data_IF_754647735923
#
_entry.id   IF_754647735923
#
_cell.length_a   1.000
_cell.length_b   1.000
_cell.length_c   1.000
_cell.angle_alpha   90.00
_cell.angle_beta   90.00
_cell.angle_gamma   90.00
#
_symmetry.space_group_name_H-M   'P 1'
#
loop_
_entity.id
_entity.type
_entity.pdbx_description
1 polymer ?
#
# COMPACT_ATOMS: atom_id res chain seq x y z
N UNK A 1 -15.82 -9.87 -2.29
CA UNK A 1 -15.90 -10.33 -0.33
C UNK A 1 -14.54 -11.95 -0.77
N UNK A 2 -13.70 -11.40 0.23
CA UNK A 2 -13.00 -12.93 0.73
C UNK A 2 -13.32 -12.93 1.89
N UNK A 3 -14.50 -14.03 2.16
CA UNK A 3 -14.54 -14.00 3.26
C UNK A 3 -13.35 -15.85 4.03
N UNK A 4 -13.16 -15.84 5.09
CA UNK A 4 -12.68 -17.25 5.46
C UNK A 4 -11.84 -17.14 7.10
N UNK A 5 -11.79 -18.38 7.36
CA UNK A 5 -11.13 -18.63 8.47
C UNK A 5 -9.78 -17.95 9.04
N UNK A 6 -9.71 -17.57 10.46
CA UNK A 6 -8.34 -16.98 10.36
C UNK A 6 -6.92 -17.66 10.30
N UNK A 7 -6.05 -16.95 8.99
CA UNK A 7 -4.44 -17.41 8.68
C UNK A 7 -4.94 -18.39 7.87
N UNK A 8 -5.87 -18.35 6.45
CA UNK A 8 -6.00 -19.19 5.24
C UNK A 8 -5.55 -18.09 4.12
N UNK A 9 -4.32 -17.03 4.17
CA UNK A 9 -4.09 -16.71 3.37
C UNK A 9 -4.70 -15.12 2.32
N UNK A 10 -5.68 -14.80 3.57
CA UNK A 10 -6.66 -13.56 3.00
C UNK A 10 -6.11 -12.15 2.54
N UNK A 11 -4.84 -11.95 3.59
CA UNK A 11 -4.42 -10.58 3.08
C UNK A 11 -3.01 -10.94 2.44
N UNK A 12 -2.06 -12.35 2.38
CA UNK A 12 -1.30 -13.11 1.60
C UNK A 12 -1.93 -12.74 -0.38
N UNK A 13 -3.58 -12.68 -0.41
CA UNK A 13 -3.85 -12.85 -1.66
C UNK A 13 -4.42 -11.13 -2.26
N UNK A 14 -3.97 -10.28 -0.81
CA UNK A 14 -4.48 -9.20 -1.23
C UNK A 14 -2.83 -8.16 -1.71
N UNK A 15 -2.21 -9.07 -0.98
CA UNK A 15 -0.65 -8.36 -1.08
C UNK A 15 0.02 -8.97 -2.67
N UNK A 16 -0.60 -10.11 -3.07
CA UNK A 16 -0.43 -10.45 -4.44
C UNK A 16 -0.64 -9.46 -5.72
N UNK A 17 -1.84 -9.36 -5.06
CA UNK A 17 -2.87 -8.19 -5.34
C UNK A 17 -1.45 -6.61 -6.04
N UNK A 18 -1.39 -6.41 -5.00
CA UNK A 18 -0.46 -5.23 -4.72
C UNK A 18 1.07 -5.58 -5.32
N UNK A 19 1.53 -6.16 -4.94
CA UNK A 19 2.81 -6.40 -5.62
C UNK A 19 2.70 -6.86 -7.56
N UNK A 20 1.79 -7.22 -7.95
CA UNK A 20 1.05 -7.72 -9.45
C UNK A 20 1.31 -6.16 -10.09
N UNK A 21 0.30 -5.23 -9.30
CA UNK A 21 -0.18 -3.75 -10.11
C UNK A 21 1.12 -2.85 -9.85
N UNK A 22 2.25 -3.14 -8.72
CA UNK A 22 3.44 -1.96 -8.56
C UNK A 22 4.40 -3.09 -9.99
N UNK A 23 4.16 -4.04 -10.75
CA UNK A 23 4.76 -4.70 -11.90
C UNK A 23 5.90 -5.05 -11.12
N UNK A 24 7.63 -4.66 -11.58
CA UNK A 24 8.75 -4.43 -11.32
C UNK A 24 9.27 -3.28 -10.61
N UNK A 25 8.71 -2.51 -10.21
CA UNK A 25 8.75 -1.03 -9.42
C UNK A 25 8.95 -1.63 -8.28
N UNK A 26 10.58 -1.33 -7.68
CA UNK A 26 10.48 -2.04 -6.08
C UNK A 26 9.65 -1.25 -4.84
N UNK A 27 9.11 -0.04 -5.34
CA UNK A 27 7.86 0.64 -4.39
C UNK A 27 7.05 -1.16 -4.02
N UNK A 28 6.54 -1.96 -5.18
CA UNK A 28 5.88 -3.29 -4.49
C UNK A 28 6.26 -3.64 -3.21
N UNK A 29 7.68 -3.87 -2.91
CA UNK A 29 8.03 -5.05 -1.94
C UNK A 29 8.42 -3.44 -0.58
N UNK A 30 8.45 -2.57 -0.51
CA UNK A 30 8.61 -1.63 0.23
C UNK A 30 7.06 -1.32 1.00
N UNK A 31 5.80 -1.90 -0.29
CA UNK A 31 4.48 -1.67 0.14
C UNK A 31 3.91 -2.44 0.93
N UNK A 32 4.10 -3.90 0.43
CA UNK A 32 4.21 -5.28 1.35
C UNK A 32 4.53 -4.85 2.58
N UNK A 33 6.40 -4.47 2.79
CA UNK A 33 6.95 -4.42 4.02
C UNK A 33 6.04 -3.30 5.12
N UNK A 34 6.04 -2.29 4.60
CA UNK A 34 5.22 -1.50 4.88
C UNK A 34 3.36 -2.06 5.76
N UNK A 35 2.74 -3.27 5.08
CA UNK A 35 2.18 -3.70 5.35
C UNK A 35 1.79 -4.93 6.44
N UNK A 36 2.98 -5.64 6.49
CA UNK A 36 3.33 -6.57 7.95
C UNK A 36 3.97 -5.81 8.83
N UNK A 37 3.98 -4.78 8.73
CA UNK A 37 4.27 -3.49 9.98
C UNK A 37 5.97 -3.72 9.67
N UNK A 38 6.72 -4.12 9.10
CA UNK A 38 8.40 -4.47 8.94
C UNK A 38 9.08 -3.42 8.58
N UNK A 39 8.40 -2.30 8.02
CA UNK A 39 9.12 -1.17 8.00
C UNK A 39 9.49 -0.12 9.09
N UNK A 40 11.02 -0.33 9.28
CA UNK A 40 11.49 0.70 10.46
C UNK A 40 12.11 2.22 9.91
N UNK A 41 11.75 2.94 10.60
CA UNK A 41 13.13 3.83 10.47
C UNK A 41 14.00 4.05 10.11
N UNK A 42 15.11 3.07 11.35
CA UNK A 42 16.40 2.76 10.95
C UNK A 42 16.26 1.13 10.33
N UNK A 43 17.34 1.56 8.91
CA UNK A 43 17.72 0.57 8.08
C UNK A 43 18.48 -0.59 8.46
N UNK A 44 18.36 -1.59 8.85
CA UNK A 44 19.46 -2.24 9.89
C UNK A 44 19.70 -3.48 8.63
N UNK A 45 20.35 -4.07 8.50
CA UNK A 45 20.75 -5.05 7.46
C UNK A 45 19.91 -6.23 7.77
N UNK A 46 19.73 -6.83 9.21
CA UNK A 46 18.78 -7.89 9.63
C UNK A 46 17.08 -7.59 9.52
N UNK A 47 17.02 -6.15 9.35
CA UNK A 47 15.49 -6.26 8.66
C UNK A 47 15.30 -6.85 6.97
N UNK A 48 15.95 -5.86 6.38
CA UNK A 48 15.70 -5.85 5.02
C UNK A 48 16.15 -7.56 4.59
N UNK A 49 17.05 -8.60 5.26
CA UNK A 49 17.23 -9.76 5.14
C UNK A 49 15.62 -10.15 5.33
N UNK A 50 14.96 -10.01 6.61
CA UNK A 50 14.03 -10.64 7.17
C UNK A 50 12.64 -10.31 6.23
N UNK A 51 12.89 -8.95 5.54
CA UNK A 51 12.22 -8.91 4.56
C UNK A 51 11.93 -9.46 3.11
N UNK A 52 13.24 -9.99 2.75
CA UNK A 52 13.15 -11.04 1.81
C UNK A 52 13.02 -12.43 2.37
N UNK A 53 13.92 -12.68 3.56
CA UNK A 53 13.10 -14.15 3.85
C UNK A 53 11.82 -14.09 4.29
N UNK A 54 10.69 -13.09 4.27
CA UNK A 54 9.13 -13.58 4.83
C UNK A 54 8.52 -13.57 3.69
N UNK A 55 9.33 -13.50 2.23
CA UNK A 55 8.82 -13.64 1.22
C UNK A 55 8.67 -14.95 0.73
N UNK A 56 10.31 -15.95 1.05
CA UNK A 56 10.13 -17.35 1.00
C UNK A 56 10.01 -18.54 1.81
N UNK A 57 9.21 -19.37 2.17
CA UNK A 57 9.75 -20.18 3.06
C UNK A 57 11.23 -20.62 2.94
N UNK A 58 11.73 -20.51 4.05
CA UNK A 58 13.25 -20.79 4.15
C UNK A 58 13.89 -22.09 4.09
N UNK A 59 13.05 -23.14 4.01
CA UNK A 59 13.40 -24.08 3.46
C UNK A 59 13.54 -24.66 2.28
N UNK A 60 13.11 -23.32 1.23
CA UNK A 60 12.70 -23.68 -0.30
C UNK A 60 13.37 -22.79 -0.83
N UNK A 61 14.78 -22.42 -1.03
CA UNK A 61 15.26 -21.04 -1.20
C UNK A 61 15.37 -21.17 -2.93
N UNK A 62 14.81 -22.05 -3.49
CA UNK A 62 14.91 -21.79 -5.19
C UNK A 62 13.41 -21.81 -5.72
N UNK A 63 11.80 -21.23 -5.00
CA UNK A 63 10.81 -21.44 -5.99
C UNK A 63 10.30 -19.79 -6.47
N UNK A 64 10.37 -20.01 -7.22
CA UNK A 64 9.37 -18.28 -8.05
C UNK A 64 7.97 -18.00 -7.05
N UNK A 65 8.14 -16.88 -6.91
CA UNK A 65 6.56 -16.29 -6.74
C UNK A 65 5.98 -15.99 -8.03
N UNK A 66 4.83 -16.04 -8.76
CA UNK A 66 4.42 -16.07 -9.92
C UNK A 66 3.05 -15.33 -9.42
N UNK A 67 2.42 -14.27 -9.72
CA UNK A 67 1.48 -14.02 -9.88
C UNK A 67 1.09 -13.21 -11.50
N UNK A 68 -0.39 -13.77 -11.30
CA UNK A 68 -0.94 -13.69 -12.93
C UNK A 68 -2.15 -13.42 -12.53
N UNK A 69 -2.83 -11.76 -13.02
CA UNK A 69 -4.00 -11.77 -13.76
C UNK A 69 -4.36 -11.52 -14.80
N UNK A 70 -5.96 -11.17 -15.48
CA UNK A 70 -6.17 -10.60 -16.31
C UNK A 70 -6.68 -9.17 -16.45
N UNK A 71 -6.21 -8.26 -16.93
CA UNK A 71 -6.29 -7.09 -16.67
C UNK A 71 -7.00 -6.52 -18.01
N UNK A 72 -8.41 -5.52 -18.29
CA UNK A 72 -8.67 -5.46 -19.51
C UNK A 72 -8.66 -6.29 -20.66
N UNK A 73 -8.98 -8.03 -20.42
CA UNK A 73 -8.86 -8.88 -21.25
C UNK A 73 -7.73 -9.40 -21.64
N UNK A 74 -6.48 -8.84 -20.82
CA UNK A 74 -5.30 -8.89 -20.62
C UNK A 74 -4.30 -9.50 -19.92
N UNK A 75 -3.36 -10.24 -20.34
CA UNK A 75 -2.61 -11.50 -18.89
C UNK A 75 -1.84 -10.56 -19.12
N UNK A 76 -1.50 -10.37 -17.61
CA UNK A 76 -0.19 -9.57 -17.22
C UNK A 76 0.33 -10.91 -15.85
N UNK A 77 1.55 -10.82 -15.77
CA UNK A 77 2.75 -11.67 -15.17
C UNK A 77 3.66 -11.24 -14.34
N UNK A 78 3.36 -10.95 -13.07
CA UNK A 78 4.82 -10.80 -11.92
C UNK A 78 5.29 -11.93 -11.37
N UNK A 79 6.44 -12.11 -11.67
CA UNK A 79 8.25 -13.32 -11.27
C UNK A 79 8.65 -12.58 -10.30
N UNK A 80 8.73 -13.01 -8.81
CA UNK A 80 9.76 -12.37 -7.90
C UNK A 80 10.38 -13.62 -7.79
N UNK A 81 12.07 -13.73 -8.01
CA UNK A 81 12.96 -14.56 -8.03
C UNK A 81 14.31 -14.47 -7.06
N UNK A 82 14.40 -14.94 -6.06
CA UNK A 82 15.48 -14.74 -5.24
C UNK A 82 17.01 -15.19 -6.08
N UNK A 83 17.86 -14.17 -5.88
CA UNK A 83 19.31 -14.29 -6.24
C UNK A 83 20.13 -13.84 -5.27
N UNK A 84 21.47 -14.66 -5.68
CA UNK A 84 22.80 -13.98 -5.00
C UNK A 84 23.56 -13.48 -5.78
N UNK A 85 23.39 -12.21 -5.27
CA UNK A 85 24.75 -10.76 -6.67
C UNK A 85 25.96 -11.06 -5.99
N UNK A 86 26.98 -11.25 -6.34
CA UNK A 86 28.17 -11.15 -6.26
C UNK A 86 28.77 -9.32 -6.46
N UNK A 87 28.85 -9.14 -5.78
CA UNK A 87 29.40 -7.55 -5.74
C UNK A 87 30.80 -6.99 -5.55
N UNK A 88 31.80 -6.31 -6.19
CA UNK A 88 33.32 -6.00 -5.70
C UNK A 88 32.98 -5.12 -5.22
N UNK A 89 33.47 -4.26 -3.99
CA UNK A 89 33.94 -3.11 -3.85
C UNK A 89 35.20 -3.07 -4.12
N UNK A 90 36.03 -1.83 -4.64
CA UNK A 90 37.05 -1.18 -4.65
C UNK A 90 36.92 -0.26 -3.67
N UNK A 91 37.47 -0.23 -2.42
CA UNK A 91 37.79 0.69 -1.62
C UNK A 91 38.98 1.38 -2.16
N UNK A 92 38.58 2.19 -2.86
CA UNK A 92 39.26 3.49 -3.05
C UNK A 92 40.11 4.17 -1.93
N UNK A 93 41.78 4.28 -1.72
CA UNK A 93 41.83 4.78 -0.63
C UNK A 93 42.05 6.61 -0.73
N UNK A 94 41.91 6.89 0.11
CA UNK A 94 41.95 8.75 0.24
C UNK A 94 42.80 9.02 0.37
N UNK A 95 44.48 8.61 0.43
CA UNK A 95 45.04 8.99 0.04
C UNK A 95 46.28 8.85 -0.37
N UNK A 96 46.68 10.14 -1.50
CA UNK A 96 47.40 9.58 -2.53
C UNK A 96 48.69 9.51 -2.10
N UNK A 97 49.39 8.15 -2.37
CA UNK A 97 51.08 8.44 -3.32
C UNK A 97 51.34 6.70 -3.28
N UNK A 98 50.84 5.60 -2.23
CA UNK A 98 51.32 4.27 -2.12
C UNK A 98 49.80 2.98 -1.68
N UNK A 99 49.38 3.14 -2.05
CA UNK A 99 48.19 2.69 -1.90
C UNK A 99 47.18 1.48 -2.81
N UNK A 100 47.22 0.58 -2.56
CA UNK A 100 46.46 -0.56 -3.54
C UNK A 100 45.15 -1.08 -3.35
N UNK A 101 44.86 -0.77 -4.35
CA UNK A 101 43.08 -1.13 -4.06
C UNK A 101 42.87 -2.78 -3.60
N UNK A 102 41.93 -2.67 -2.42
CA UNK A 102 41.94 -3.78 -2.10
C UNK A 102 40.67 -3.84 -2.26
N UNK A 103 40.09 -4.67 -3.43
CA UNK A 103 38.73 -5.34 -4.11
C UNK A 103 38.12 -6.59 -2.43
N UNK A 104 37.45 -5.84 -2.14
CA UNK A 104 36.78 -6.78 -1.35
C UNK A 104 35.01 -7.34 -2.17
N UNK A 105 35.21 -8.66 -2.17
CA UNK A 105 34.26 -9.65 -2.84
C UNK A 105 32.80 -10.25 -1.91
N UNK A 106 31.36 -9.37 -2.12
CA UNK A 106 30.94 -9.86 -0.89
C UNK A 106 29.21 -10.49 -1.73
N UNK A 107 28.85 -11.71 -0.85
CA UNK A 107 27.97 -12.00 -1.81
C UNK A 107 26.61 -10.77 -0.89
N UNK A 108 25.35 -10.73 -2.02
CA UNK A 108 24.55 -10.10 -1.26
C UNK A 108 23.37 -10.91 -1.91
N UNK A 109 22.18 -10.99 -0.93
CA UNK A 109 20.76 -11.37 -1.53
C UNK A 109 20.41 -10.21 -2.10
N UNK A 110 19.56 -10.74 -3.59
CA UNK A 110 18.77 -9.74 -4.51
C UNK A 110 17.27 -10.46 -4.48
N UNK A 111 16.49 -9.71 -4.95
CA UNK A 111 15.28 -10.02 -5.83
C UNK A 111 14.82 -9.61 -7.01
N UNK A 112 14.72 -10.66 -7.74
CA UNK A 112 14.57 -10.01 -9.31
C UNK A 112 12.93 -10.27 -9.49
N UNK A 113 12.82 -8.92 -9.56
CA UNK A 113 11.13 -8.61 -10.23
C UNK A 113 11.10 -8.61 -11.79
N UNK A 114 10.71 -9.40 -12.74
CA UNK A 114 10.13 -9.77 -13.78
C UNK A 114 8.56 -9.52 -13.73
N UNK A 115 8.20 -8.27 -14.36
CA UNK A 115 7.29 -8.41 -14.74
C UNK A 115 7.03 -7.81 -16.64
N UNK A 116 6.09 -9.17 -16.80
CA UNK A 116 5.45 -8.94 -18.38
C UNK A 116 3.92 -8.41 -18.54
N UNK A 117 4.29 -7.21 -19.07
CA UNK A 117 3.12 -6.38 -19.94
C UNK A 117 2.63 -7.42 -20.94
N UNK A 118 1.51 -7.23 -21.31
CA UNK A 118 0.60 -7.77 -22.79
C UNK A 118 1.00 -7.30 -23.73
N UNK A 119 1.57 -8.14 -25.05
CA UNK A 119 1.97 -7.94 -25.52
C UNK A 119 3.11 -7.24 -25.94
N UNK A 120 4.00 -7.22 -25.31
CA UNK A 120 5.39 -6.62 -25.25
C UNK A 120 6.43 -7.06 -23.84
N UNK A 121 7.90 -7.07 -24.48
CA UNK A 121 8.39 -7.52 -23.56
C UNK A 121 8.91 -7.62 -22.29
N UNK A 122 9.13 -8.10 -21.26
CA UNK A 122 9.31 -8.01 -19.73
C UNK A 122 10.25 -7.25 -19.43
N UNK A 123 9.63 -6.27 -18.59
CA UNK A 123 10.89 -5.76 -17.66
C UNK A 123 11.39 -6.42 -16.29
N UNK A 124 12.65 -6.25 -16.30
CA UNK A 124 13.54 -7.18 -14.92
C UNK A 124 13.71 -5.48 -14.28
N UNK A 125 13.55 -5.72 -13.09
CA UNK A 125 14.70 -4.96 -11.63
C UNK A 125 15.26 -5.75 -11.30
N UNK A 126 15.89 -5.36 -10.82
CA UNK A 126 16.80 -6.29 -9.35
C UNK A 126 17.00 -4.94 -8.31
N UNK A 127 16.45 -5.71 -7.13
CA UNK A 127 16.91 -5.27 -6.23
C UNK A 127 17.61 -5.75 -5.16
N UNK A 128 18.55 -5.36 -4.61
CA UNK A 128 19.63 -5.45 -3.55
C UNK A 128 19.47 -5.09 -2.63
N UNK A 129 19.98 -5.65 -1.50
CA UNK A 129 20.58 -5.36 -0.16
C UNK A 129 21.64 -4.59 -0.15
N UNK A 130 22.41 -3.59 -0.24
CA UNK A 130 24.00 -3.36 0.03
C UNK A 130 24.19 -2.81 1.16
N UNK A 131 24.76 -3.20 2.32
CA UNK A 131 25.37 -2.34 3.57
C UNK A 131 24.54 -1.25 3.72
N UNK A 132 23.36 -2.09 4.25
CA UNK A 132 22.22 -1.75 4.68
C UNK A 132 21.17 -0.83 4.49
N UNK A 133 22.07 -0.74 2.78
CA UNK A 133 20.62 0.05 1.88
C UNK A 133 19.84 -0.77 1.09
N UNK A 134 18.52 -0.58 0.86
CA UNK A 134 18.32 -0.93 -0.38
C UNK A 134 18.47 -0.35 -1.87
N UNK A 135 19.30 -0.95 -2.26
CA UNK A 135 19.54 -0.17 -3.91
C UNK A 135 19.14 -1.17 -5.20
N UNK A 136 19.22 -0.17 -5.94
CA UNK A 136 18.10 -1.02 -6.99
C UNK A 136 19.09 -0.46 -8.56
N UNK A 137 18.85 -1.34 -9.44
CA UNK A 137 19.82 -1.31 -10.91
C UNK A 137 18.32 -1.41 -11.86
N UNK A 138 17.81 0.13 -11.85
CA UNK A 138 16.47 0.36 -12.88
C UNK A 138 16.53 0.08 -13.84
N UNK A 139 16.47 -0.98 -15.01
CA UNK A 139 15.96 -1.62 -16.05
C UNK A 139 14.62 -1.12 -16.39
N UNK A 140 14.48 0.42 -17.23
CA UNK A 140 13.01 0.64 -17.58
C UNK A 140 12.02 -0.21 -16.84
N UNK A 141 11.35 0.62 -16.08
CA UNK A 141 10.36 0.26 -15.12
C UNK A 141 9.09 0.03 -15.60
N UNK A 142 8.08 -0.91 -15.50
CA UNK A 142 6.49 -1.28 -16.19
C UNK A 142 5.79 -2.01 -15.02
N UNK A 143 4.39 -1.28 -15.10
CA UNK A 143 3.68 -1.91 -14.00
C UNK A 143 2.20 -1.57 -14.83
N UNK A 144 1.12 -2.43 -14.66
CA UNK A 144 0.02 -2.05 -15.11
C UNK A 144 -0.91 -0.67 -14.64
N UNK A 145 -1.48 0.04 -15.57
CA UNK A 145 -1.60 1.25 -15.72
C UNK A 145 -2.83 2.07 -14.87
N UNK A 146 -3.13 0.81 -13.67
CA UNK A 146 -4.48 1.17 -12.83
C UNK A 146 -3.97 1.82 -11.48
N UNK A 147 -4.64 2.78 -11.12
CA UNK A 147 -4.57 3.62 -9.70
C UNK A 147 -4.86 2.33 -8.74
N UNK A 148 -3.53 1.90 -8.20
CA UNK A 148 -4.26 1.03 -7.23
C UNK A 148 -4.30 2.03 -5.55
N UNK A 149 -5.11 1.70 -4.58
CA UNK A 149 -4.91 2.18 -2.73
C UNK A 149 -4.98 0.96 -2.55
N UNK A 150 -4.69 0.56 -1.07
CA UNK A 150 -4.89 -0.27 0.28
C UNK A 150 -5.25 0.41 1.28
N UNK A 151 -6.06 0.15 2.20
CA UNK A 151 -6.76 0.34 3.70
C UNK A 151 -6.93 -0.76 3.93
N UNK A 152 -6.22 -0.43 5.43
CA UNK A 152 -6.28 -1.90 6.47
C UNK A 152 -6.03 -0.80 7.97
N UNK A 153 -6.27 -1.76 8.90
CA UNK A 153 -6.20 -1.45 10.14
C UNK A 153 -4.65 -1.16 10.27
N UNK A 154 -4.00 -1.88 9.92
CA UNK A 154 -2.62 -1.42 9.97
C UNK A 154 -2.05 0.03 8.53
N UNK A 155 -2.71 0.24 7.91
CA UNK A 155 -2.09 1.18 7.03
C UNK A 155 -3.29 2.31 7.17
N UNK A 156 -2.82 3.45 7.90
CA UNK A 156 -4.21 4.22 8.14
C UNK A 156 -3.67 5.74 7.31
N UNK A 157 -4.47 6.21 6.32
CA UNK A 157 -4.10 7.66 6.16
C UNK A 157 -3.55 8.70 7.27
N UNK A 158 -2.58 9.31 7.14
CA UNK A 158 -1.89 9.73 7.64
C UNK A 158 -2.79 11.55 7.65
N UNK A 159 -2.85 12.78 8.98
CA UNK A 159 -3.59 13.63 9.19
C UNK A 159 -3.46 14.56 7.50
N UNK A 160 -2.15 14.87 7.34
CA UNK A 160 -2.07 15.50 5.94
C UNK A 160 -3.12 14.96 4.95
N UNK A 161 -2.99 13.17 4.29
CA UNK A 161 -3.82 13.08 3.44
C UNK A 161 -4.74 12.93 3.69
N UNK A 162 -5.81 12.49 4.36
CA UNK A 162 -7.07 12.34 4.74
C UNK A 162 -7.10 14.24 4.48
N UNK A 163 -6.62 15.23 4.72
CA UNK A 163 -7.30 16.43 4.82
C UNK A 163 -6.56 17.10 3.54
N UNK A 164 -6.25 17.05 2.33
CA UNK A 164 -5.68 16.86 1.09
C UNK A 164 -6.96 16.06 0.50
N UNK A 165 -7.02 15.25 0.63
CA UNK A 165 -8.55 14.46 -0.21
C UNK A 165 -9.79 14.69 0.27
N UNK A 166 -10.29 15.41 1.86
CA UNK A 166 -11.19 16.20 1.99
C UNK A 166 -11.31 17.17 1.19
N UNK A 167 -10.54 18.28 0.76
CA UNK A 167 -10.01 19.33 0.01
C UNK A 167 -10.36 18.98 -1.71
N UNK A 168 -10.35 17.68 -1.93
CA UNK A 168 -10.47 17.39 -3.11
C UNK A 168 -11.99 16.90 -3.49
N UNK A 169 -12.46 16.33 -2.44
CA UNK A 169 -13.80 16.61 -2.39
C UNK A 169 -15.07 17.33 -2.08
N UNK A 170 -14.47 18.24 -1.02
CA UNK A 170 -15.00 19.52 -1.78
C UNK A 170 -14.81 20.21 -2.90
N UNK A 171 -13.56 20.39 -3.79
CA UNK A 171 -13.65 20.90 -4.65
C UNK A 171 -14.70 20.22 -5.99
N UNK A 172 -14.65 19.15 -5.38
CA UNK A 172 -15.83 18.19 -6.54
C UNK A 172 -17.34 18.32 -6.38
N UNK A 173 -17.52 18.97 -5.17
CA UNK A 173 -19.09 19.36 -4.85
C UNK A 173 -19.34 17.16 -4.19
N UNK A 174 -18.53 16.64 -3.86
CA UNK A 174 -19.35 15.25 -3.95
C UNK A 174 -19.35 15.49 -1.85
N UNK A 175 -19.05 16.33 -1.29
CA UNK A 175 -18.79 16.59 0.19
C UNK A 175 -20.41 16.31 1.05
N UNK A 176 -21.12 16.16 0.20
CA UNK A 176 -22.57 16.28 0.71
C UNK A 176 -23.20 14.72 0.80
N UNK A 177 -22.70 13.98 -0.27
CA UNK A 177 -22.64 12.47 -0.63
C UNK A 177 -21.68 11.61 0.61
N UNK A 178 -20.90 12.30 0.38
CA UNK A 178 -19.93 11.98 1.66
C UNK A 178 -20.47 11.71 3.13
N UNK A 179 -20.97 13.19 3.19
CA UNK A 179 -21.26 12.71 5.04
C UNK A 179 -22.75 11.98 5.17
N UNK A 180 -23.61 12.02 4.06
CA UNK A 180 -24.47 10.84 3.51
C UNK A 180 -24.47 9.39 4.17
N UNK A 181 -23.39 8.78 3.74
CA UNK A 181 -22.70 7.64 3.74
C UNK A 181 -22.00 7.47 4.94
N UNK A 182 -21.45 8.67 5.25
CA UNK A 182 -21.03 8.36 7.14
C UNK A 182 -22.33 8.63 7.91
N UNK A 183 -23.67 9.08 8.00
CA UNK A 183 -24.69 9.32 8.80
C UNK A 183 -25.26 7.85 9.62
N UNK A 184 -24.47 6.63 8.53
CA UNK A 184 -24.80 5.38 8.74
C UNK A 184 -24.22 5.11 10.04
N UNK A 185 -23.07 5.54 10.22
CA UNK A 185 -22.06 5.00 11.67
C UNK A 185 -22.29 6.32 12.73
N UNK A 186 -22.59 7.29 12.44
CA UNK A 186 -23.00 8.54 13.17
C UNK A 186 -23.76 9.52 12.63
N UNK A 187 -24.67 9.11 13.06
CA UNK A 187 -26.67 9.74 12.25
C UNK A 187 -26.70 10.81 12.53
N UNK A 188 -25.98 11.80 13.54
CA UNK A 188 -25.58 13.21 14.01
C UNK A 188 -24.84 14.14 12.97
N UNK A 189 -23.85 13.76 12.15
CA UNK A 189 -23.06 14.02 11.56
C UNK A 189 -23.42 14.81 10.73
N UNK A 190 -23.37 16.50 10.66
CA UNK A 190 -23.96 17.54 9.52
C UNK A 190 -22.49 17.76 8.83
N UNK A 191 -21.67 17.99 9.86
CA UNK A 191 -20.23 18.66 8.44
C UNK A 191 -18.91 17.44 8.61
N UNK A 192 -18.40 18.01 8.38
CA UNK A 192 -17.17 17.33 8.35
C UNK A 192 -15.98 18.78 7.37
N UNK A 193 -14.96 19.24 8.49
CA UNK A 193 -14.65 19.78 7.63
C UNK A 193 -12.79 19.86 8.22
N UNK A 194 -11.54 20.50 7.61
CA UNK A 194 -10.36 20.43 8.25
C UNK A 194 -9.73 21.83 8.73
N UNK A 195 -9.82 21.74 10.20
CA UNK A 195 -8.62 22.89 11.01
C UNK A 195 -7.28 22.79 11.30
N UNK A 196 -6.60 23.53 11.14
CA UNK A 196 -5.14 23.74 11.60
C UNK A 196 -4.98 24.01 12.40
N UNK A 197 -4.32 23.25 13.72
CA UNK A 197 -3.92 23.69 15.02
C UNK A 197 -2.91 23.20 15.07
N UNK A 198 -1.70 24.22 15.41
CA UNK A 198 -0.12 23.99 15.41
C UNK A 198 0.46 23.62 13.59
N UNK A 199 -0.22 24.03 13.32
CA UNK A 199 0.42 23.52 12.12
C UNK A 199 -0.47 22.40 11.30
N UNK A 200 -0.83 21.25 11.96
CA UNK A 200 -1.01 19.69 11.51
C UNK A 200 -2.66 20.20 11.21
N UNK A 201 -2.91 19.99 9.81
CA UNK A 201 -4.45 19.92 9.57
C UNK A 201 -5.13 18.80 9.96
N UNK A 202 -6.20 18.82 10.87
CA UNK A 202 -7.26 17.98 11.42
C UNK A 202 -8.61 17.49 11.04
N UNK A 203 -9.10 16.83 10.32
CA UNK A 203 -10.71 16.60 10.53
C UNK A 203 -11.37 16.89 11.64
N UNK A 204 -12.61 17.85 11.41
CA UNK A 204 -13.56 17.58 12.61
C UNK A 204 -15.13 17.57 11.80
N UNK A 205 -15.43 16.73 12.85
CA UNK A 205 -17.06 16.59 13.15
C UNK A 205 -17.92 17.48 13.35
N UNK A 206 -19.23 18.10 13.07
CA UNK A 206 -20.42 18.67 13.74
C UNK A 206 -21.54 17.60 13.56
N UNK A 207 -21.65 17.10 15.45
CA UNK A 207 -22.64 16.72 15.49
C UNK A 207 -23.75 17.00 16.50
N UNK A 208 -24.06 18.34 16.23
CA UNK A 208 -24.74 19.08 16.95
C UNK A 208 -24.42 19.41 18.37
N UNK A 209 -22.88 19.32 18.91
CA UNK A 209 -22.57 19.66 19.72
C UNK A 209 -21.76 21.33 19.98
N UNK A 210 -21.64 21.79 21.30
CA UNK A 210 -21.09 23.34 21.35
C UNK A 210 -19.71 23.39 20.34
N UNK A 211 -18.94 22.03 20.44
CA UNK A 211 -17.58 22.11 19.92
C UNK A 211 -17.51 21.08 18.90
N UNK A 212 -16.92 20.93 17.57
CA UNK A 212 -17.15 20.13 16.53
C UNK A 212 -15.80 19.20 16.86
N UNK A 213 -15.56 17.74 17.01
CA UNK A 213 -15.22 16.89 17.85
C UNK A 213 -14.29 16.58 16.60
N UNK A 214 -12.76 15.93 17.01
CA UNK A 214 -11.96 15.64 15.73
C UNK A 214 -12.38 13.95 15.48
N UNK A 215 -12.43 13.79 13.85
CA UNK A 215 -12.97 12.53 13.58
C UNK A 215 -11.91 11.37 14.27
N UNK A 216 -10.79 11.76 14.53
CA UNK A 216 -10.28 10.85 15.10
C UNK A 216 -11.00 10.30 16.87
N UNK A 217 -11.47 11.32 17.34
CA UNK A 217 -12.16 10.86 18.76
C UNK A 217 -13.62 10.13 18.44
N UNK A 218 -13.97 10.01 17.59
CA UNK A 218 -15.51 9.81 17.10
C UNK A 218 -15.53 8.41 17.15
N UNK A 219 -14.63 7.73 17.41
CA UNK A 219 -14.80 5.87 17.69
C UNK A 219 -13.82 6.00 16.01
N UNK A 220 -13.09 4.36 16.26
CA UNK A 220 -12.46 3.68 15.00
C UNK A 220 -13.06 3.34 13.73
N UNK A 221 -14.54 2.59 14.18
CA UNK A 221 -15.14 2.36 12.95
C UNK A 221 -15.24 3.95 11.84
N UNK A 222 -15.99 4.56 12.51
CA UNK A 222 -15.66 5.97 11.77
C UNK A 222 -15.00 6.65 10.73
N UNK A 223 -13.60 6.44 11.80
CA UNK A 223 -12.36 6.50 11.33
C UNK A 223 -11.95 6.01 9.83
N UNK A 224 -12.20 4.86 10.42
CA UNK A 224 -12.07 3.76 9.34
C UNK A 224 -12.89 4.04 7.84
N UNK A 225 -14.55 4.41 7.71
CA UNK A 225 -15.28 4.69 6.95
C UNK A 225 -14.85 5.68 6.02
N UNK A 226 -14.69 7.05 7.30
CA UNK A 226 -13.66 7.95 6.37
C UNK A 226 -12.27 7.69 5.57
N UNK A 227 -11.83 6.86 5.93
CA UNK A 227 -10.45 6.83 4.69
C UNK A 227 -11.09 6.14 3.97
N UNK A 228 -11.65 4.97 4.13
CA UNK A 228 -12.36 4.06 2.81
C UNK A 228 -13.01 5.21 1.69
N UNK A 229 -13.98 6.08 2.40
CA UNK A 229 -15.01 7.22 1.26
C UNK A 229 -13.80 8.08 0.52
N UNK A 230 -12.45 8.63 1.72
CA UNK A 230 -11.38 9.62 1.02
C UNK A 230 -11.17 8.88 0.06
N UNK A 231 -10.14 7.76 0.01
CA UNK A 231 -9.65 6.68 -0.46
C UNK A 231 -10.26 6.79 -1.86
N UNK A 232 -11.49 6.29 -1.83
CA UNK A 232 -12.58 5.84 -2.73
C UNK A 232 -12.58 6.81 -4.00
N UNK A 233 -12.72 8.36 -3.54
CA UNK A 233 -13.58 9.13 -4.24
C UNK A 233 -12.05 10.32 -4.41
N UNK A 234 -10.82 9.89 -3.46
CA UNK A 234 -10.08 10.92 -4.55
C UNK A 234 -8.51 10.01 -4.80
N UNK A 235 -8.42 8.79 -4.60
CA UNK A 235 -7.20 8.38 -5.34
C UNK A 235 -7.53 6.79 -6.68
N UNK A 236 -8.86 6.54 -6.07
CA UNK A 236 -9.25 4.83 -6.97
C UNK A 236 -10.16 5.72 -8.01
N UNK A 237 -10.32 6.67 -8.90
CA UNK A 237 -11.06 6.72 -9.95
C UNK A 237 -10.42 6.20 -10.90
N UNK A 238 -11.28 4.88 -11.37
CA UNK A 238 -10.97 4.26 -12.61
C UNK A 238 -9.72 3.26 -12.25
N UNK A 239 -10.18 2.42 -10.76
CA UNK A 239 -9.02 2.34 -10.33
C UNK A 239 -8.99 0.81 -9.10
N UNK A 240 -8.35 0.61 -8.10
CA UNK A 240 -8.55 -0.49 -7.58
C UNK A 240 -8.26 0.20 -6.19
N UNK A 241 -9.24 -0.23 -5.10
CA UNK A 241 -9.23 -0.36 -3.59
C UNK A 241 -8.99 -1.73 -3.15
N UNK A 242 -8.40 -1.75 -2.28
CA UNK A 242 -7.56 -3.64 -1.65
C UNK A 242 -8.32 -2.94 -0.09
N UNK A 243 -9.03 -3.92 0.57
CA UNK A 243 -9.69 -3.12 1.92
C UNK A 243 -9.23 -4.70 2.48
N UNK A 244 -8.14 -4.38 3.75
CA UNK A 244 -8.23 -5.76 4.49
C UNK A 244 -8.75 -5.79 5.84
N UNK A 245 -8.76 -6.45 6.28
CA UNK A 245 -9.78 -6.92 8.05
C UNK A 245 -10.69 -5.98 7.96
N UNK A 246 -11.43 -5.80 6.91
CA UNK A 246 -12.88 -4.78 7.27
C UNK A 246 -13.50 -4.62 7.92
N UNK A 247 -14.21 -6.03 8.32
CA UNK A 247 -15.07 -6.15 9.94
C UNK A 247 -14.56 -5.41 11.23
N UNK A 248 -13.10 -5.43 10.94
CA UNK A 248 -12.22 -4.55 12.46
C UNK A 248 -12.66 -3.39 12.39
N UNK A 249 -13.13 -2.92 13.67
CA UNK A 249 -13.92 -1.41 13.93
C UNK A 249 -15.08 -1.28 13.96
N UNK A 250 -16.23 -2.26 13.01
CA UNK A 250 -17.76 -2.33 12.91
C UNK A 250 -18.54 -2.78 14.00
N UNK A 251 -19.32 -2.71 14.57
CA UNK A 251 -20.46 -3.42 15.25
C UNK A 251 -20.79 -4.39 14.05
N UNK A 252 -20.98 -5.45 14.52
CA UNK A 252 -21.87 -6.37 13.13
C UNK A 252 -22.91 -5.86 12.64
N UNK A 253 -23.70 -5.42 13.64
CA UNK A 253 -24.61 -4.78 12.81
C UNK A 253 -24.95 -3.71 11.65
N UNK A 254 -23.69 -3.30 11.88
CA UNK A 254 -23.53 -1.97 10.58
C UNK A 254 -22.94 -3.15 9.45
N UNK A 255 -22.20 -3.73 9.91
CA UNK A 255 -21.86 -4.54 8.54
C UNK A 255 -22.22 -4.61 7.04
N UNK A 256 -23.50 -5.10 7.30
CA UNK A 256 -24.20 -4.96 5.91
C UNK A 256 -24.28 -3.74 4.89
N UNK A 257 -24.39 -2.75 5.77
CA UNK A 257 -25.02 -1.26 5.69
C UNK A 257 -23.65 -0.50 5.13
N UNK A 258 -22.40 -0.60 5.81
CA UNK A 258 -20.91 -0.70 5.02
C UNK A 258 -20.79 -1.18 3.58
N UNK A 259 -21.37 -2.65 3.55
CA UNK A 259 -21.05 -3.20 2.39
C UNK A 259 -21.36 -2.66 1.48
N UNK A 260 -23.13 -2.20 1.44
CA UNK A 260 -23.76 -0.61 0.48
C UNK A 260 -23.42 -0.05 0.03
N UNK A 261 -22.57 0.62 1.05
CA UNK A 261 -21.91 1.89 0.81
C UNK A 261 -20.51 2.33 0.35
N UNK A 262 -19.81 1.17 0.71
CA UNK A 262 -18.70 0.57 -0.57
C UNK A 262 -18.99 0.27 -1.66
N UNK A 263 -20.04 -0.39 -1.96
CA UNK A 263 -20.35 -0.89 -3.51
C UNK A 263 -21.05 0.27 -3.69
N UNK A 264 -21.69 1.00 -3.55
CA UNK A 264 -22.14 2.52 -4.24
C UNK A 264 -21.20 3.21 -4.60
N UNK A 265 -20.28 3.60 -3.42
CA UNK A 265 -19.23 3.95 -4.12
C UNK A 265 -18.21 3.88 -4.78
N UNK A 266 -18.07 2.75 -4.67
CA UNK A 266 -16.92 1.96 -5.87
C UNK A 266 -17.90 2.17 -7.49
N UNK A 267 -19.02 1.59 -7.55
CA UNK A 267 -19.72 1.99 -8.94
C UNK A 267 -19.55 3.26 -9.29
N UNK A 268 -19.64 4.54 -8.13
CA UNK A 268 -20.26 5.80 -8.34
C UNK A 268 -18.41 6.45 -9.03
N UNK A 269 -17.27 5.60 -8.39
CA UNK A 269 -15.98 6.10 -9.11
C UNK A 269 -15.57 5.48 -9.92
N UNK A 270 -16.29 4.23 -10.42
CA UNK A 270 -15.46 3.27 -11.12
C UNK A 270 -14.83 2.47 -10.61
N UNK A 271 -14.54 1.80 -9.65
CA UNK A 271 -13.29 1.11 -8.55
C UNK A 271 -13.65 0.01 -8.72
N UNK A 272 -12.96 -0.60 -8.76
CA UNK A 272 -12.91 -1.96 -8.58
C UNK A 272 -12.53 -2.64 -6.96
N UNK A 273 -13.30 -2.25 -5.77
CA UNK A 273 -12.93 -2.87 -4.44
C UNK A 273 -13.03 -4.17 -3.99
N UNK A 274 -11.85 -4.61 -3.51
CA UNK A 274 -11.49 -5.81 -3.17
C UNK A 274 -11.52 -6.38 -1.60
N UNK A 275 -12.21 -6.66 -1.02
CA UNK A 275 -12.65 -6.51 0.34
C UNK A 275 -12.92 -8.26 0.72
#
# INVERSE_FOLDING_TARGET
MIAGKNNVGKTAFLEAIGLLFSGSHPNGIAYITNLRGLASETADTLQSELIFNSLFNTSSQEQDITVKAMIDSRQHCLTIRPSTVESTTIDLPSDQENALAFSKSQQYIALNLSYKPPEQDASVNTLRIQANKLTQTLKKTTSPSANLSFVSSQFRLNRRQKAEMLGEIELSGEKSSLIKDLQIIEPRLSQITTIVIGGMPILYGNIGLDKMIPIAAMGEGLNKLVSILLTLSAKCRDGILLVDEIENGFHHSVLQNIWRIIDSASRRFNTQAIV
#
